data_IF_872426919407
#
_entry.id   IF_872426919407
#
_cell.length_a   1.000
_cell.length_b   1.000
_cell.length_c   1.000
_cell.angle_alpha   90.00
_cell.angle_beta   90.00
_cell.angle_gamma   90.00
#
_symmetry.space_group_name_H-M   'P 1'
#
loop_
_entity.id
_entity.type
_entity.pdbx_description
1 polymer ?
#
# COMPACT_ATOMS: atom_id res chain seq x y z
N UNK A 1 -0.04 7.94 19.71
CA UNK A 1 0.12 7.41 20.20
C UNK A 1 -0.24 6.98 21.58
N UNK A 2 -0.57 5.83 21.93
CA UNK A 2 -1.22 6.24 23.66
C UNK A 2 -0.31 6.10 24.56
N UNK A 3 -0.61 6.72 25.38
CA UNK A 3 0.31 6.65 26.42
C UNK A 3 1.18 5.75 26.97
N UNK A 4 0.75 4.21 27.37
CA UNK A 4 1.22 3.09 27.76
C UNK A 4 2.07 2.88 26.31
N UNK A 5 1.96 3.06 25.60
CA UNK A 5 3.16 2.33 24.06
C UNK A 5 4.00 3.66 24.25
N UNK A 6 3.78 4.37 24.32
CA UNK A 6 4.82 5.54 24.61
C UNK A 6 5.93 5.07 25.47
N UNK A 7 5.50 5.09 26.69
CA UNK A 7 6.20 4.40 27.63
C UNK A 7 6.93 3.18 27.59
N UNK A 8 6.35 2.19 26.72
CA UNK A 8 6.61 1.06 26.55
C UNK A 8 7.92 1.50 25.37
N UNK A 9 7.99 2.18 24.67
CA UNK A 9 8.17 2.25 23.42
C UNK A 9 9.55 3.28 23.90
N UNK A 10 9.88 4.24 24.80
CA UNK A 10 10.48 4.93 25.48
C UNK A 10 11.74 3.56 26.60
N UNK A 11 11.06 2.54 27.29
CA UNK A 11 11.61 1.67 27.96
C UNK A 11 12.62 0.98 26.97
N UNK A 12 12.26 0.74 25.78
CA UNK A 12 12.67 -0.02 25.24
C UNK A 12 14.55 0.34 24.49
N UNK A 13 14.09 1.98 24.46
CA UNK A 13 15.31 2.82 23.58
C UNK A 13 15.99 3.23 24.85
N UNK A 14 15.69 2.97 26.80
CA UNK A 14 16.66 3.40 27.53
C UNK A 14 16.59 4.93 27.62
N UNK A 15 15.25 5.10 27.25
CA UNK A 15 14.91 6.54 27.33
C UNK A 15 13.91 7.13 28.22
N UNK A 16 14.18 8.10 28.92
CA UNK A 16 13.29 8.94 30.07
C UNK A 16 12.24 9.46 29.58
N UNK A 17 11.09 9.17 29.49
CA UNK A 17 10.06 9.99 29.51
C UNK A 17 9.73 10.91 29.86
N UNK A 18 9.83 10.58 31.50
CA UNK A 18 9.22 11.64 32.54
C UNK A 18 10.39 13.31 31.89
N UNK A 19 11.97 12.72 32.14
CA UNK A 19 12.74 14.00 31.46
C UNK A 19 12.06 14.64 30.10
N UNK A 20 11.41 13.94 29.46
CA UNK A 20 11.51 14.30 28.23
C UNK A 20 10.00 14.96 28.05
N UNK A 21 9.22 14.90 29.17
CA UNK A 21 7.76 15.57 29.26
C UNK A 21 7.49 16.57 30.36
N UNK A 22 8.93 16.71 31.33
CA UNK A 22 8.79 17.97 32.37
C UNK A 22 8.51 18.89 32.70
N UNK A 23 8.76 19.64 31.07
CA UNK A 23 8.03 21.13 30.53
C UNK A 23 7.35 20.94 29.82
N UNK A 24 6.55 20.03 29.34
CA UNK A 24 5.57 19.92 28.17
C UNK A 24 4.15 19.93 28.78
N UNK A 25 3.44 20.56 27.54
CA UNK A 25 1.57 20.66 28.48
C UNK A 25 1.54 19.66 27.84
N UNK A 26 0.89 18.79 28.20
CA UNK A 26 -0.19 17.36 28.03
C UNK A 26 -1.62 17.71 27.70
N UNK A 27 -2.11 17.75 26.60
CA UNK A 27 -2.78 17.73 26.02
C UNK A 27 -3.46 16.45 25.66
N UNK A 28 -5.18 16.14 25.81
CA UNK A 28 -5.62 14.83 25.36
C UNK A 28 -6.22 14.89 24.54
N UNK A 29 -5.92 14.48 23.00
CA UNK A 29 -6.58 14.30 22.03
C UNK A 29 -7.10 12.72 21.75
N UNK A 30 -8.42 12.85 21.55
CA UNK A 30 -9.57 12.18 21.45
C UNK A 30 -9.16 10.51 22.34
N UNK A 31 -9.84 10.43 22.85
CA UNK A 31 -10.39 9.04 23.57
C UNK A 31 -8.91 8.22 23.99
N UNK A 32 -7.53 8.24 23.89
CA UNK A 32 -6.45 7.22 24.25
C UNK A 32 -5.21 7.92 23.24
N UNK A 33 -5.60 9.21 23.09
CA UNK A 33 -3.80 9.29 22.40
C UNK A 33 -4.02 10.60 23.35
N UNK A 34 -2.58 11.23 23.73
CA UNK A 34 -1.71 12.05 24.05
C UNK A 34 -0.89 12.99 23.19
N UNK A 35 -1.43 14.09 23.54
CA UNK A 35 -0.31 14.94 22.82
C UNK A 35 0.79 15.59 23.70
N UNK A 36 1.81 15.74 23.58
CA UNK A 36 3.10 16.61 24.01
C UNK A 36 3.15 18.00 23.29
N UNK A 37 3.12 19.28 23.91
CA UNK A 37 3.80 20.47 23.46
C UNK A 37 4.26 21.10 24.14
N UNK A 38 5.51 21.82 23.36
CA UNK A 38 6.45 22.27 23.97
C UNK A 38 7.93 21.36 24.39
N UNK A 39 7.70 20.21 23.89
CA UNK A 39 9.46 19.47 23.94
C UNK A 39 10.11 20.10 23.53
N UNK A 40 11.47 19.85 24.25
CA UNK A 40 12.36 20.33 23.93
C UNK A 40 13.35 19.52 23.13
N UNK A 41 13.78 20.73 21.76
CA UNK A 41 14.19 19.98 20.65
C UNK A 41 16.02 19.55 21.25
N UNK A 42 16.44 19.62 21.46
CA UNK A 42 17.95 19.48 22.09
C UNK A 42 18.01 17.93 22.52
N UNK A 43 16.54 17.34 23.23
CA UNK A 43 16.48 16.51 23.99
C UNK A 43 16.14 15.33 22.90
N UNK A 44 14.76 15.66 21.77
CA UNK A 44 14.32 15.37 21.10
C UNK A 44 15.12 14.80 19.80
N UNK A 45 16.56 15.90 19.74
CA UNK A 45 17.81 15.43 18.15
C UNK A 45 18.40 13.96 19.27
N UNK A 46 18.61 14.09 20.44
CA UNK A 46 19.41 13.28 21.49
C UNK A 46 18.95 12.08 21.39
N UNK A 47 17.42 11.92 21.74
CA UNK A 47 16.62 10.72 21.25
C UNK A 47 16.19 9.95 20.03
N UNK A 48 16.25 11.04 18.91
CA UNK A 48 16.22 10.78 17.70
C UNK A 48 18.05 9.94 17.19
N UNK A 49 18.72 10.46 17.58
CA UNK A 49 19.92 9.78 17.54
C UNK A 49 20.09 8.22 18.31
N UNK A 50 19.85 8.20 19.68
CA UNK A 50 19.48 7.00 20.09
C UNK A 50 18.79 5.83 19.42
N UNK A 51 17.61 6.62 18.91
CA UNK A 51 16.89 5.61 18.24
C UNK A 51 17.61 5.27 16.74
N UNK A 52 18.28 6.11 16.28
CA UNK A 52 19.28 5.81 14.84
C UNK A 52 19.82 4.65 15.20
N UNK A 53 20.95 4.79 16.18
CA UNK A 53 22.12 4.09 16.45
C UNK A 53 21.53 2.40 16.85
N UNK A 54 20.53 2.52 17.08
CA UNK A 54 19.67 0.90 17.72
C UNK A 54 19.17 0.45 16.14
N UNK A 55 18.69 1.28 15.08
CA UNK A 55 18.04 0.67 14.06
C UNK A 55 18.90 0.02 13.14
N UNK A 56 20.46 0.03 13.75
CA UNK A 56 21.61 -1.11 12.96
C UNK A 56 21.71 -2.32 13.30
N UNK A 57 20.71 -2.49 14.61
CA UNK A 57 20.63 -3.76 15.26
C UNK A 57 19.54 -4.60 14.38
N UNK A 58 20.53 -5.92 13.98
CA UNK A 58 19.05 -6.48 12.87
C UNK A 58 18.11 -7.26 14.32
N UNK A 59 16.98 -7.39 13.12
CA UNK A 59 15.64 -8.06 13.98
C UNK A 59 16.17 -9.40 14.16
N UNK A 60 17.19 -10.43 13.86
CA UNK A 60 17.49 -11.56 14.61
C UNK A 60 17.76 -11.43 16.21
N UNK A 61 18.61 -10.14 16.51
CA UNK A 61 18.86 -9.46 17.81
C UNK A 61 18.29 -9.10 18.65
N UNK A 62 16.91 -8.66 18.13
CA UNK A 62 15.60 -8.09 18.89
C UNK A 62 14.76 -9.19 18.97
N UNK A 63 14.87 -10.35 18.06
CA UNK A 63 14.02 -11.49 18.48
C UNK A 63 14.42 -11.82 19.63
N UNK A 64 15.96 -12.25 20.07
CA UNK A 64 16.62 -12.64 20.83
C UNK A 64 16.19 -12.16 22.22
N UNK A 65 15.82 -11.05 22.31
CA UNK A 65 15.24 -10.09 23.69
C UNK A 65 13.77 -10.04 23.31
N UNK A 66 12.98 -10.93 23.10
CA UNK A 66 11.48 -11.28 22.73
C UNK A 66 11.03 -10.08 21.94
N UNK A 67 11.05 -9.24 21.44
CA UNK A 67 10.69 -8.09 20.28
C UNK A 67 10.97 -7.91 19.12
N UNK A 68 10.83 -9.00 18.31
CA UNK A 68 10.78 -9.40 17.09
C UNK A 68 9.89 -8.14 16.04
N UNK A 69 8.73 -7.30 16.78
CA UNK A 69 7.88 -7.00 15.92
C UNK A 69 9.17 -5.25 16.09
N UNK A 70 9.92 -5.10 17.05
CA UNK A 70 10.17 -3.65 17.24
C UNK A 70 11.55 -3.15 16.20
N UNK A 71 11.75 -4.09 15.50
CA UNK A 71 12.72 -4.01 14.37
C UNK A 71 12.72 -3.94 13.12
N UNK A 72 12.98 -2.86 11.81
CA UNK A 72 12.08 -3.47 10.71
C UNK A 72 13.04 -4.25 10.10
N UNK A 73 12.39 -4.78 8.69
CA UNK A 73 12.75 -5.73 8.35
C UNK A 73 14.02 -5.65 7.04
N UNK A 74 14.91 -5.99 7.02
CA UNK A 74 16.12 -5.73 6.10
C UNK A 74 15.93 -5.93 4.82
N UNK A 75 14.87 -5.72 4.66
CA UNK A 75 14.67 -6.29 3.19
C UNK A 75 13.08 -6.04 3.01
N UNK A 76 12.31 -6.08 1.11
CA UNK A 76 11.26 -6.46 0.86
C UNK A 76 11.45 -7.45 -0.09
N UNK A 77 9.99 -8.28 -0.22
CA UNK A 77 10.25 -9.03 -2.19
C UNK A 77 9.04 -8.94 -2.46
N UNK A 78 8.58 -9.55 -3.53
CA UNK A 78 7.33 -9.54 -4.42
C UNK A 78 7.61 -10.65 -5.29
N UNK A 79 6.44 -10.76 -5.43
CA UNK A 79 6.23 -11.88 -6.68
C UNK A 79 5.04 -11.67 -8.26
N UNK A 80 6.65 -11.53 -9.39
CA UNK A 80 6.55 -11.48 -10.43
C UNK A 80 6.37 -12.25 -11.33
N UNK A 81 5.57 -12.18 -12.68
CA UNK A 81 5.19 -13.05 -13.72
C UNK A 81 4.71 -11.99 -15.12
N UNK A 82 4.80 -12.59 -15.94
CA UNK A 82 4.38 -11.69 -17.47
C UNK A 82 3.76 -12.82 -18.36
N UNK A 83 3.43 -12.44 -19.94
CA UNK A 83 3.38 -13.64 -20.67
C UNK A 83 4.44 -13.81 -21.40
N UNK A 84 6.09 -13.32 -21.10
CA UNK A 84 6.93 -13.62 -21.27
C UNK A 84 7.90 -14.22 -20.84
N UNK A 85 7.61 -14.67 -19.25
CA UNK A 85 7.80 -15.13 -17.96
C UNK A 85 6.82 -15.87 -17.17
N UNK A 86 5.86 -16.77 -17.28
CA UNK A 86 4.68 -17.06 -16.82
C UNK A 86 4.60 -17.50 -15.86
N UNK A 87 5.69 -18.17 -15.60
CA UNK A 87 5.78 -18.59 -14.22
C UNK A 87 6.51 -17.69 -13.19
N UNK A 88 5.95 -17.65 -11.99
CA UNK A 88 5.83 -16.61 -11.03
C UNK A 88 7.52 -16.44 -10.43
N UNK A 89 8.04 -15.62 -10.43
CA UNK A 89 9.47 -15.86 -10.03
C UNK A 89 9.42 -14.54 -8.15
N UNK A 90 10.30 -14.72 -7.48
CA UNK A 90 10.55 -13.52 -6.26
C UNK A 90 11.72 -12.78 -6.77
N UNK A 91 11.29 -11.48 -6.56
CA UNK A 91 12.18 -10.25 -6.55
C UNK A 91 11.89 -9.83 -5.45
N UNK A 92 14.02 -9.83 -4.71
CA UNK A 92 14.28 -9.55 -3.41
C UNK A 92 14.47 -7.83 -3.50
N UNK A 93 14.49 -7.44 -2.87
CA UNK A 93 15.05 -5.54 -2.81
C UNK A 93 15.36 -5.88 -0.83
N UNK A 94 16.84 -5.35 -0.73
CA UNK A 94 18.00 -5.42 0.29
C UNK A 94 17.23 -3.91 1.21
N UNK A 95 18.04 -3.74 2.01
CA UNK A 95 17.81 -1.85 2.80
C UNK A 95 18.80 -1.43 2.22
N UNK A 96 19.63 -1.87 1.47
CA UNK A 96 20.38 -0.94 0.13
C UNK A 96 19.87 -0.15 -0.81
N UNK A 97 18.78 -1.13 -1.01
CA UNK A 97 17.98 -1.07 -2.29
C UNK A 97 18.74 -1.86 -3.59
N UNK A 98 19.13 -2.94 -3.76
CA UNK A 98 19.80 -3.92 -4.12
C UNK A 98 18.74 -4.93 -4.81
N UNK A 99 18.63 -5.02 -5.61
CA UNK A 99 17.43 -5.67 -6.55
C UNK A 99 18.28 -7.12 -6.91
N UNK A 100 17.38 -7.73 -5.79
CA UNK A 100 17.91 -9.52 -6.71
C UNK A 100 16.92 -10.58 -7.27
N UNK A 101 16.69 -10.65 -8.47
CA UNK A 101 16.10 -11.53 -9.55
C UNK A 101 16.05 -12.46 -9.50
N UNK A 102 16.12 -13.38 -10.37
CA UNK A 102 16.00 -14.96 -11.07
C UNK A 102 16.87 -14.34 -12.38
N UNK A 103 18.32 -15.19 -12.87
CA UNK A 103 18.94 -14.94 -14.07
C UNK A 103 18.10 -14.73 -15.24
N UNK A 104 18.13 -13.46 -15.72
CA UNK A 104 17.23 -13.39 -17.77
C UNK A 104 16.05 -12.84 -17.03
N UNK A 105 15.69 -12.25 -15.61
CA UNK A 105 14.45 -11.74 -15.48
C UNK A 105 14.77 -10.01 -15.77
N UNK A 106 14.38 -9.55 -17.18
CA UNK A 106 14.40 -8.23 -17.34
C UNK A 106 13.41 -7.84 -17.24
N UNK A 107 12.78 -6.53 -16.55
CA UNK A 107 11.57 -5.94 -16.49
C UNK A 107 10.96 -5.33 -17.68
N UNK A 108 10.06 -5.45 -17.53
CA UNK A 108 9.41 -4.25 -19.20
C UNK A 108 9.01 -3.17 -18.59
N UNK A 109 8.69 -2.32 -19.52
CA UNK A 109 8.41 -0.41 -19.26
C UNK A 109 7.34 -0.74 -18.49
N UNK A 110 6.59 -1.63 -18.07
CA UNK A 110 5.06 -1.62 -17.32
C UNK A 110 4.80 -2.21 -16.51
N UNK A 111 4.55 -1.70 -15.50
CA UNK A 111 3.87 -2.75 -14.32
C UNK A 111 2.46 -2.66 -14.07
N UNK A 112 1.84 -3.78 -13.41
CA UNK A 112 0.93 -3.93 -13.68
C UNK A 112 0.71 -4.94 -11.98
N UNK A 113 0.55 -4.53 -10.97
CA UNK A 113 0.10 -4.44 -9.33
C UNK A 113 -1.05 -4.82 -9.18
N UNK A 114 -1.39 -6.19 -9.26
CA UNK A 114 -2.68 -7.26 -8.71
C UNK A 114 -3.00 -6.75 -7.45
N UNK A 115 -3.81 -6.38 -6.60
CA UNK A 115 -3.98 -6.68 -5.17
C UNK A 115 -4.73 -8.39 -4.60
N UNK A 116 -5.42 -8.91 -5.29
CA UNK A 116 -5.95 -10.24 -5.52
C UNK A 116 -4.67 -11.08 -6.25
N UNK A 117 -5.01 -12.23 -5.24
CA UNK A 117 -4.28 -13.41 -5.94
C UNK A 117 -4.81 -14.23 -6.91
N UNK A 118 -6.16 -14.43 -7.36
CA UNK A 118 -6.66 -15.01 -8.54
C UNK A 118 -6.95 -14.33 -9.60
N UNK A 119 -7.03 -12.87 -9.36
CA UNK A 119 -5.89 -12.22 -10.84
C UNK A 119 -4.72 -12.02 -11.17
N UNK A 120 -3.75 -12.28 -10.42
CA UNK A 120 -2.30 -12.61 -10.07
C UNK A 120 -2.55 -14.28 -11.10
N UNK A 121 -3.07 -14.96 -10.19
CA UNK A 121 -2.85 -16.38 -11.23
C UNK A 121 -3.57 -16.51 -12.48
N UNK A 122 -5.35 -16.01 -12.28
CA UNK A 122 -5.46 -15.82 -13.93
C UNK A 122 -5.13 -14.86 -14.96
N UNK A 123 -3.70 -14.88 -15.72
CA UNK A 123 -2.68 -13.86 -16.40
C UNK A 123 -3.61 -13.72 -16.93
N UNK A 124 -4.32 -14.24 -18.08
CA UNK A 124 -4.53 -14.11 -19.44
C UNK A 124 -6.26 -13.55 -19.16
N UNK A 125 -7.04 -13.66 -17.87
CA UNK A 125 -7.96 -13.36 -17.76
C UNK A 125 -7.43 -11.76 -17.27
N UNK A 126 -6.64 -11.46 -16.50
CA UNK A 126 -6.70 -10.20 -16.08
C UNK A 126 -5.90 -9.35 -17.09
N UNK A 127 -4.52 -10.02 -17.52
CA UNK A 127 -4.46 -9.06 -19.39
C UNK A 127 -5.67 -8.41 -20.41
N UNK A 128 -7.10 -9.55 -20.16
CA UNK A 128 -8.03 -9.19 -20.62
C UNK A 128 -8.39 -8.37 -20.66
N UNK A 129 -8.63 -7.52 -18.83
CA UNK A 129 -9.26 -6.87 -18.85
C UNK A 129 -8.43 -5.35 -18.92
N UNK A 130 -7.52 -5.37 -19.52
CA UNK A 130 -6.57 -3.73 -19.99
C UNK A 130 -7.30 -3.10 -20.59
N UNK A 131 -7.77 -4.10 -21.74
CA UNK A 131 -8.76 -2.64 -22.80
C UNK A 131 -9.86 -2.44 -21.68
N UNK A 132 -10.55 -2.55 -21.44
CA UNK A 132 -11.74 -2.27 -20.42
C UNK A 132 -11.97 -1.62 -19.51
N UNK A 133 -10.28 -1.44 -19.39
CA UNK A 133 -9.68 -0.55 -18.20
C UNK A 133 -9.09 0.73 -18.81
N UNK A 134 -9.37 0.71 -20.45
CA UNK A 134 -8.94 1.88 -21.13
C UNK A 134 -7.37 1.69 -21.51
N UNK A 135 -6.67 0.88 -21.45
CA UNK A 135 -5.31 0.95 -21.34
C UNK A 135 -4.58 0.49 -23.37
N UNK A 136 -3.83 0.88 -23.78
CA UNK A 136 -3.75 0.23 -25.00
C UNK A 136 -3.03 -0.88 -24.87
N UNK A 137 -2.95 -1.44 -25.88
CA UNK A 137 -2.26 -3.09 -26.41
C UNK A 137 -1.00 -3.33 -26.21
N UNK A 138 0.16 -2.33 -25.71
CA UNK A 138 1.34 -2.18 -24.96
C UNK A 138 1.75 -2.82 -23.78
N UNK A 139 0.44 -2.78 -22.86
CA UNK A 139 -0.18 -3.28 -21.78
C UNK A 139 0.28 -4.35 -21.42
N UNK A 140 -0.33 -5.24 -22.45
CA UNK A 140 -0.28 -6.61 -22.73
C UNK A 140 1.21 -7.39 -22.20
N UNK A 141 2.19 -6.67 -22.71
CA UNK A 141 3.63 -6.83 -22.19
C UNK A 141 4.21 -6.41 -21.11
N UNK A 142 3.08 -5.87 -20.41
CA UNK A 142 3.25 -5.60 -18.70
C UNK A 142 3.52 -6.51 -17.75
N UNK A 143 4.98 -6.43 -16.75
CA UNK A 143 4.59 -7.56 -15.84
C UNK A 143 3.78 -7.35 -14.43
N UNK A 144 3.44 -8.44 -14.35
CA UNK A 144 2.24 -8.78 -13.04
C UNK A 144 2.82 -9.26 -12.07
N UNK A 145 2.50 -7.83 -11.35
CA UNK A 145 2.99 -8.03 -9.22
C UNK A 145 1.97 -8.65 -8.51
N UNK A 146 1.87 -9.49 -7.48
CA UNK A 146 1.18 -9.64 -6.58
C UNK A 146 1.60 -8.55 -5.59
N UNK A 147 0.53 -7.63 -4.89
CA UNK A 147 0.53 -7.18 -3.95
C UNK A 147 0.93 -7.30 -2.63
N UNK A 148 0.15 -8.76 -2.29
CA UNK A 148 -0.47 -9.16 -1.33
C UNK A 148 -0.41 -8.17 -0.06
N UNK A 149 -1.54 -7.31 -0.66
CA UNK A 149 -2.53 -6.29 0.63
C UNK A 149 -1.53 -5.39 1.12
N UNK A 150 -1.10 -4.41 2.29
CA UNK A 150 -0.71 -3.70 2.30
C UNK A 150 0.90 -3.75 2.18
N UNK A 151 1.73 -4.78 2.20
CA UNK A 151 3.26 -5.01 1.81
C UNK A 151 3.66 -4.36 0.34
N UNK A 152 2.73 -4.30 -0.29
CA UNK A 152 3.20 -3.37 -1.79
C UNK A 152 3.22 -1.93 -0.99
N UNK A 153 2.86 -1.29 0.11
CA UNK A 153 3.50 0.16 0.01
C UNK A 153 4.79 -0.13 1.29
N UNK A 154 5.53 -1.18 1.20
CA UNK A 154 7.11 -1.17 1.50
C UNK A 154 7.69 -0.23 1.24
N UNK A 155 8.31 0.62 1.67
CA UNK A 155 9.30 1.80 1.20
C UNK A 155 10.27 0.75 0.61
N UNK A 156 11.29 -0.15 0.65
CA UNK A 156 12.01 -0.75 0.39
C UNK A 156 11.28 -1.46 -1.03
N UNK A 157 10.68 -1.64 -1.54
CA UNK A 157 9.95 -1.40 -2.68
C UNK A 157 10.39 -0.15 -3.79
N UNK A 158 10.64 0.93 -3.42
CA UNK A 158 11.03 2.15 -4.23
C UNK A 158 11.61 1.67 -5.67
N UNK A 159 12.94 1.28 -4.83
CA UNK A 159 14.29 1.25 -6.09
C UNK A 159 13.72 -0.14 -7.45
N UNK A 160 12.64 -1.48 -6.86
CA UNK A 160 12.06 -1.87 -7.54
C UNK A 160 11.21 -1.10 -8.47
N UNK A 161 10.12 -0.32 -7.92
CA UNK A 161 9.14 0.41 -8.88
C UNK A 161 10.13 0.99 -10.19
N UNK A 162 10.76 1.81 -9.58
CA UNK A 162 11.39 2.80 -10.52
C UNK A 162 12.36 1.96 -11.78
N UNK A 163 12.37 1.04 -11.59
CA UNK A 163 12.55 0.32 -13.34
C UNK A 163 11.44 0.39 -14.24
N UNK A 164 10.63 0.54 -13.92
CA UNK A 164 9.21 0.99 -14.80
C UNK A 164 8.67 1.99 -14.76
N UNK A 165 8.39 2.68 -15.86
CA UNK A 165 7.74 3.85 -16.73
C UNK A 165 6.80 4.46 -16.00
N UNK A 166 5.68 3.28 -16.22
CA UNK A 166 4.21 3.12 -15.79
C UNK A 166 3.91 2.08 -14.87
N UNK A 167 3.13 2.54 -14.00
CA UNK A 167 2.23 1.40 -13.17
C UNK A 167 1.05 1.51 -13.05
N UNK A 168 0.09 0.63 -13.18
CA UNK A 168 -0.62 0.25 -13.34
C UNK A 168 -1.57 -0.19 -11.57
N UNK A 169 -1.76 -0.24 -11.15
CA UNK A 169 -2.55 -0.33 -9.61
C UNK A 169 -3.98 -1.43 -10.31
N UNK A 170 -4.12 -2.16 -10.12
CA UNK A 170 -5.38 -2.83 -10.31
C UNK A 170 -5.83 -3.34 -8.85
N UNK A 171 -6.38 -2.56 -8.24
CA UNK A 171 -6.67 -2.88 -6.76
C UNK A 171 -7.85 -2.96 -6.53
N UNK A 172 -8.55 -3.33 -5.48
CA UNK A 172 -10.04 -3.52 -5.10
C UNK A 172 -10.46 -1.91 -5.30
N UNK A 173 -11.78 -2.06 -5.75
CA UNK A 173 -12.26 -0.20 -5.19
C UNK A 173 -12.94 -0.17 -4.04
N UNK A 174 -12.30 -0.38 -3.35
CA UNK A 174 -12.81 -0.02 -1.69
C UNK A 174 -11.48 1.43 -1.05
N UNK A 175 -11.84 1.63 0.09
CA UNK A 175 -11.24 2.14 0.88
C UNK A 175 -9.58 1.79 0.99
N UNK A 176 -9.55 0.60 1.33
CA UNK A 176 -8.28 0.05 1.56
C UNK A 176 -7.04 0.06 -0.31
N UNK A 177 -7.95 -0.10 -1.53
CA UNK A 177 -7.12 0.11 -2.53
C UNK A 177 -6.63 1.44 -2.74
N UNK A 178 -7.83 1.99 -2.72
CA UNK A 178 -7.55 3.72 -2.50
C UNK A 178 -6.57 4.33 -1.45
N UNK A 179 -6.31 3.55 -0.33
CA UNK A 179 -5.58 4.16 0.74
C UNK A 179 -4.04 3.55 0.05
N UNK A 180 -4.02 2.31 -0.58
CA UNK A 180 -2.51 1.67 -1.20
C UNK A 180 -2.17 2.69 -1.83
N UNK A 181 -3.12 3.02 -3.04
CA UNK A 181 -2.51 3.68 -3.87
C UNK A 181 -2.18 5.18 -3.83
N UNK A 182 -3.09 5.82 -2.88
CA UNK A 182 -2.64 7.23 -1.81
C UNK A 182 -0.93 6.89 -1.87
N UNK A 183 -0.92 5.55 -0.87
CA UNK A 183 0.55 5.53 -0.18
C UNK A 183 1.45 5.64 -1.48
N UNK A 184 1.47 4.52 -2.76
CA UNK A 184 1.94 4.58 -3.62
C UNK A 184 2.65 5.86 -4.52
N UNK A 185 1.25 6.69 -4.93
CA UNK A 185 1.46 8.17 -5.16
C UNK A 185 2.24 9.28 -5.07
N UNK A 186 1.85 9.12 -3.21
CA UNK A 186 2.74 10.19 -2.47
C UNK A 186 4.12 10.21 -1.88
N UNK A 187 4.79 8.80 -2.77
CA UNK A 187 6.30 8.65 -2.70
C UNK A 187 6.85 9.78 -3.29
N UNK A 188 5.72 10.72 -4.31
CA UNK A 188 6.83 11.41 -5.38
C UNK A 188 8.48 10.83 -6.39
N UNK A 189 8.55 9.50 -5.74
CA UNK A 189 9.78 9.35 -6.43
C UNK A 189 9.46 8.44 -7.40
N UNK A 190 8.19 7.64 -7.60
CA UNK A 190 7.68 6.56 -8.21
C UNK A 190 7.23 7.02 -9.58
N UNK A 191 7.02 6.25 -10.42
CA UNK A 191 6.84 6.76 -12.36
C UNK A 191 5.03 6.49 -12.32
N UNK A 192 4.75 7.28 -14.35
CA UNK A 192 3.54 7.50 -13.74
C UNK A 192 2.75 6.23 -13.14
N UNK A 193 1.54 6.61 -12.33
CA UNK A 193 1.03 5.73 -11.78
C UNK A 193 -0.69 5.90 -12.21
N UNK A 194 -1.49 4.82 -11.98
CA UNK A 194 -2.64 4.82 -12.42
C UNK A 194 -3.46 3.86 -11.59
N UNK A 195 -4.65 4.40 -11.04
CA UNK A 195 -5.89 3.17 -10.25
C UNK A 195 -6.50 2.71 -11.61
N UNK A 196 -6.50 1.36 -11.60
CA UNK A 196 -7.02 0.76 -12.90
C UNK A 196 -8.35 -0.08 -12.48
N UNK A 197 -9.54 0.40 -13.41
CA UNK A 197 -10.41 0.14 -13.18
C UNK A 197 -11.32 -0.04 -14.48
N UNK A 198 -12.39 -1.06 -14.67
CA UNK A 198 -13.58 -1.42 -15.87
C UNK A 198 -14.43 -0.03 -16.09
N UNK A 199 -14.32 0.43 -17.51
CA UNK A 199 -15.12 1.10 -17.73
C UNK A 199 -16.67 1.27 -17.12
N UNK A 200 -17.00 0.03 -16.90
CA UNK A 200 -18.33 -0.32 -16.50
C UNK A 200 -18.66 -0.04 -14.70
N UNK A 201 -17.31 -0.03 -13.94
CA UNK A 201 -17.07 -0.11 -12.80
C UNK A 201 -18.39 0.67 -11.50
N UNK A 202 -18.90 1.89 -12.18
CA UNK A 202 -20.55 2.63 -11.61
C UNK A 202 -21.07 1.30 -11.42
N UNK A 203 -21.73 0.41 -12.81
CA UNK A 203 -22.76 -0.21 -12.53
C UNK A 203 -22.64 -1.59 -11.67
N UNK A 204 -21.37 -2.19 -11.61
CA UNK A 204 -20.73 -3.27 -10.41
C UNK A 204 -20.72 -2.64 -9.79
N UNK A 205 -20.43 -1.38 -9.25
CA UNK A 205 -20.57 -0.69 -7.88
C UNK A 205 -22.27 -0.92 -7.50
N UNK A 206 -23.10 -0.09 -8.47
CA UNK A 206 -24.18 -0.26 -8.40
C UNK A 206 -24.87 -1.56 -8.18
N UNK A 207 -24.07 -2.67 -8.37
CA UNK A 207 -24.83 -3.75 -8.41
C UNK A 207 -24.44 -4.91 -6.71
N UNK A 208 -23.50 -3.88 -6.17
CA UNK A 208 -22.70 -4.58 -5.32
C UNK A 208 -23.73 -4.59 -4.20
N UNK A 209 -23.42 -5.63 -2.88
CA UNK A 209 -24.15 -5.48 -2.03
C UNK A 209 -23.78 -5.09 -0.62
N UNK A 210 -21.90 -4.75 -0.97
CA UNK A 210 -21.05 -4.28 0.10
C UNK A 210 -20.98 -2.71 0.34
N UNK A 211 -22.01 -1.99 1.60
CA UNK A 211 -22.08 -0.85 1.95
C UNK A 211 -20.60 -0.18 2.23
N UNK A 212 -20.20 1.00 2.42
CA UNK A 212 -19.26 1.57 2.95
C UNK A 212 -19.90 1.97 4.40
N UNK A 213 -19.12 1.79 5.76
CA UNK A 213 -19.46 2.36 7.14
C UNK A 213 -19.13 3.87 7.07
N UNK A 214 -19.51 4.25 8.08
CA UNK A 214 -19.24 5.97 8.34
C UNK A 214 -17.76 6.25 8.36
N UNK A 215 -17.15 5.58 9.03
CA UNK A 215 -15.61 5.37 8.98
C UNK A 215 -14.83 5.10 7.34
N UNK A 216 -15.16 3.99 6.55
CA UNK A 216 -14.90 4.34 5.38
C UNK A 216 -14.93 5.14 4.33
N UNK A 217 -16.18 5.60 4.79
CA UNK A 217 -16.36 7.34 3.98
C UNK A 217 -15.28 8.16 4.18
N UNK A 218 -15.16 8.49 5.39
CA UNK A 218 -14.35 9.21 6.39
C UNK A 218 -12.53 9.32 5.27
N UNK A 219 -12.07 7.50 5.34
CA UNK A 219 -10.93 7.39 5.25
C UNK A 219 -11.17 7.95 3.68
N UNK A 220 -11.90 7.12 2.80
CA UNK A 220 -11.58 7.33 1.18
C UNK A 220 -11.75 8.83 1.12
N UNK A 221 -12.88 9.88 1.45
CA UNK A 221 -12.92 11.45 1.33
C UNK A 221 -11.10 11.92 1.26
N UNK A 222 -10.59 11.22 2.55
CA UNK A 222 -9.17 12.09 3.08
C UNK A 222 -8.20 11.27 1.90
N UNK A 223 -8.20 10.38 0.93
CA UNK A 223 -7.32 10.14 0.35
C UNK A 223 -7.61 10.17 -1.32
N UNK A 224 -8.92 10.55 -1.44
CA UNK A 224 -8.92 11.21 -2.81
C UNK A 224 -8.68 12.47 -2.92
N UNK A 225 -8.26 13.56 -1.95
CA UNK A 225 -8.19 15.30 -2.17
C UNK A 225 -6.62 15.06 -2.18
N UNK A 226 -5.68 13.86 -1.83
CA UNK A 226 -4.51 14.04 -1.86
C UNK A 226 -3.93 13.19 -3.41
N UNK A 227 -4.70 12.80 -3.73
CA UNK A 227 -3.82 11.31 -4.85
C UNK A 227 -5.13 11.33 -6.18
N UNK A 228 -4.15 12.37 -7.18
CA UNK A 228 -5.10 12.47 -8.25
C UNK A 228 -5.55 11.37 -9.19
N UNK A 229 -4.89 10.39 -9.20
CA UNK A 229 -5.04 8.65 -9.64
C UNK A 229 -5.92 8.22 -9.27
N UNK A 230 -6.30 8.34 -7.94
CA UNK A 230 -7.51 7.87 -6.83
C UNK A 230 -8.76 8.50 -7.01
N UNK A 231 -9.22 9.60 -7.95
CA UNK A 231 -10.05 10.78 -7.57
C UNK A 231 -11.06 10.21 -8.36
N UNK A 232 -10.87 9.56 -9.79
CA UNK A 232 -12.47 9.03 -10.55
C UNK A 232 -12.72 7.87 -9.39
N UNK A 233 -11.98 6.68 -9.52
CA UNK A 233 -12.50 5.82 -8.38
C UNK A 233 -12.88 5.90 -7.63
N UNK A 234 -12.12 6.60 -6.67
CA UNK A 234 -13.17 7.17 -5.14
C UNK A 234 -14.04 7.96 -5.36
N UNK A 235 -13.98 8.91 -6.57
CA UNK A 235 -15.59 9.10 -6.74
C UNK A 235 -16.55 8.47 -7.14
N UNK A 236 -16.67 7.85 -8.05
CA UNK A 236 -17.39 6.41 -7.92
C UNK A 236 -18.37 6.07 -6.68
N UNK A 237 -16.87 5.31 -6.11
CA UNK A 237 -17.19 4.42 -4.72
C UNK A 237 -17.78 5.24 -3.41
N UNK A 238 -17.82 6.94 -3.61
CA UNK A 238 -18.24 8.04 -2.72
C UNK A 238 -19.91 8.10 -3.26
N UNK A 239 -19.78 7.81 -4.37
CA UNK A 239 -21.18 8.33 -4.76
C UNK A 239 -22.44 7.08 -4.83
N UNK A 240 -22.15 5.51 -5.27
CA UNK A 240 -22.82 4.72 -5.35
C UNK A 240 -22.71 4.40 -3.57
N UNK A 241 -21.23 4.76 -2.86
CA UNK A 241 -21.99 4.18 -1.29
C UNK A 241 -21.23 2.87 -0.79
N UNK A 242 -20.39 2.80 -2.23
CA UNK A 242 -20.47 0.54 -2.14
C UNK A 242 -18.92 0.49 -2.72
N UNK A 243 -18.48 -0.74 -2.58
CA UNK A 243 -17.51 -0.87 -2.74
C UNK A 243 -17.51 -2.52 -3.13
N UNK A 244 -16.48 -2.79 -3.64
CA UNK A 244 -16.18 -4.65 -4.51
C UNK A 244 -14.77 -4.83 -4.43
N UNK A 245 -14.71 -6.42 -4.68
CA UNK A 245 -13.43 -6.98 -4.84
C UNK A 245 -12.93 -7.14 -6.47
N UNK A 246 -11.89 -6.88 -6.56
CA UNK A 246 -11.23 -6.57 -7.98
C UNK A 246 -11.93 -8.24 -8.81
N UNK A 247 -11.99 -9.33 -8.37
CA UNK A 247 -12.22 -10.50 -8.52
C UNK A 247 -13.00 -10.41 -9.28
N UNK A 248 -14.32 -10.00 -9.24
CA UNK A 248 -15.56 -9.46 -9.71
C UNK A 248 -15.02 -9.00 -11.26
N UNK A 249 -14.18 -8.16 -11.41
CA UNK A 249 -13.92 -7.86 -12.71
C UNK A 249 -13.83 -8.97 -13.78
N UNK A 250 -13.15 -10.51 -13.68
CA UNK A 250 -13.17 -11.24 -14.13
C UNK A 250 -14.24 -11.82 -14.60
N UNK A 251 -15.95 -11.65 -13.61
CA UNK A 251 -17.06 -11.75 -14.06
C UNK A 251 -17.59 -11.18 -15.61
N UNK A 252 -18.39 -11.76 -16.31
CA UNK A 252 -19.37 -10.62 -17.25
C UNK A 252 -20.19 -9.80 -16.34
N UNK A 253 -20.88 -8.71 -16.77
CA UNK A 253 -21.69 -8.08 -16.15
C UNK A 253 -23.15 -8.94 -15.98
N UNK A 254 -23.34 -8.73 -14.40
CA UNK A 254 -24.73 -9.51 -14.72
C UNK A 254 -25.83 -9.01 -15.80
N UNK A 255 -26.35 -9.90 -16.74
CA UNK A 255 -27.34 -8.73 -18.12
C UNK A 255 -28.42 -8.55 -16.89
N UNK A 256 -28.96 -7.42 -16.68
CA UNK A 256 -30.46 -7.01 -16.33
C UNK A 256 -31.76 -7.87 -17.41
N UNK A 257 -31.81 -8.67 -16.66
CA UNK A 257 -32.63 -10.02 -17.61
C UNK A 257 -34.19 -8.69 -17.31
N UNK A 258 -34.14 -8.00 -17.57
CA UNK A 258 -35.50 -7.21 -17.51
C UNK A 258 -36.52 -8.15 -16.71
N UNK A 259 -37.21 -8.24 -15.48
CA UNK A 259 -37.90 -8.72 -14.86
C UNK A 259 -39.28 -7.67 -15.25
N UNK A 260 -39.94 -8.73 -16.47
CA UNK A 260 -41.27 -8.46 -16.90
C UNK A 260 -42.19 -9.16 -15.83
#
# INVERSE_FOLDING_TARGET
MSEPKLHQAADQFGLDIDQLTANTKRQHDRSDRVRYLGVDQDTLLQWQSKVEDRHEVARVEQSRMGNSHGARVSGAMVTVRSKRQPHPHVVMVDDKGEISAPPGSTPSDRLIIVENLENFLNIDGTLSLLPVCGLSPVWQEADILYGSGNSITNILLTPFFQQYREIGCLFDPDPGGIRMCDTLYRRGELPSLYFLAPADLRERLSASTRELNMKQRQQLAIHMRRSPPCAHVGGLIRTTGKHLEQETYLLPMPTTEATR
#
